data_IF_928842526101
#
_entry.id   IF_928842526101
#
_cell.length_a   1.000
_cell.length_b   1.000
_cell.length_c   1.000
_cell.angle_alpha   90.00
_cell.angle_beta   90.00
_cell.angle_gamma   90.00
#
_symmetry.space_group_name_H-M   'P 1'
#
loop_
_entity.id
_entity.type
_entity.pdbx_description
1 polymer ?
#
# COMPACT_ATOMS: atom_id res chain seq x y z
N UNK A 1 -29.11 -84.44 -47.66
CA UNK A 1 -27.95 -84.31 -48.58
C UNK A 1 -27.30 -82.87 -48.07
N UNK A 2 -26.04 -82.61 -47.75
CA UNK A 2 -25.43 -81.63 -47.09
C UNK A 2 -25.76 -80.77 -46.09
N UNK A 3 -25.63 -80.99 -44.65
CA UNK A 3 -26.04 -80.25 -43.53
C UNK A 3 -24.10 -79.75 -43.13
N UNK A 4 -24.23 -78.03 -43.28
CA UNK A 4 -23.30 -77.48 -42.97
C UNK A 4 -23.98 -75.81 -42.08
N UNK A 5 -23.24 -76.53 -41.13
CA UNK A 5 -23.67 -75.22 -40.10
C UNK A 5 -22.20 -74.55 -39.56
N UNK A 6 -22.69 -73.45 -39.99
CA UNK A 6 -21.98 -71.89 -39.95
C UNK A 6 -21.36 -72.10 -39.07
N UNK A 7 -20.30 -71.42 -38.03
CA UNK A 7 -19.71 -70.98 -36.86
C UNK A 7 -19.75 -69.82 -36.78
N UNK A 8 -20.38 -68.13 -35.77
CA UNK A 8 -19.75 -67.55 -35.31
C UNK A 8 -18.61 -66.76 -34.75
N UNK A 9 -18.10 -65.94 -35.69
CA UNK A 9 -16.71 -65.29 -35.97
C UNK A 9 -16.33 -64.66 -34.37
N UNK A 10 -15.17 -65.38 -34.29
CA UNK A 10 -13.78 -65.34 -32.78
C UNK A 10 -14.50 -63.53 -32.18
N UNK A 11 -14.93 -63.55 -31.03
CA UNK A 11 -14.86 -61.75 -30.33
C UNK A 11 -13.11 -61.77 -30.04
N UNK A 12 -12.26 -60.91 -30.37
CA UNK A 12 -11.02 -60.59 -30.29
C UNK A 12 -10.69 -60.50 -28.75
N UNK A 13 -9.71 -60.90 -28.25
CA UNK A 13 -9.43 -59.91 -26.65
C UNK A 13 -8.57 -58.46 -26.83
N UNK A 14 -9.60 -57.80 -26.24
CA UNK A 14 -8.85 -56.13 -26.37
C UNK A 14 -7.54 -56.46 -25.73
N UNK A 15 -6.90 -56.13 -26.27
CA UNK A 15 -5.32 -55.45 -26.50
C UNK A 15 -4.94 -54.59 -24.91
N UNK A 16 -4.69 -55.63 -23.47
CA UNK A 16 -4.29 -55.05 -22.45
C UNK A 16 -2.69 -54.89 -22.82
N UNK A 17 -2.28 -54.63 -23.32
CA UNK A 17 -1.20 -53.97 -23.75
C UNK A 17 -1.03 -52.35 -23.74
N UNK A 18 -2.37 -52.37 -24.38
CA UNK A 18 -2.55 -50.46 -25.07
C UNK A 18 -3.11 -49.93 -23.66
N UNK A 19 -3.90 -50.15 -22.50
CA UNK A 19 -4.35 -50.09 -21.29
C UNK A 19 -3.68 -49.85 -20.18
N UNK A 20 -2.34 -51.07 -20.28
CA UNK A 20 -1.27 -50.48 -19.45
C UNK A 20 -0.27 -49.08 -19.93
N UNK A 21 0.32 -49.01 -21.00
CA UNK A 21 0.62 -47.80 -21.52
C UNK A 21 -0.15 -46.48 -21.50
N UNK A 22 -1.28 -46.69 -21.48
CA UNK A 22 -2.26 -45.31 -21.16
C UNK A 22 -2.71 -44.97 -20.18
N UNK A 23 -2.45 -46.09 -19.07
CA UNK A 23 -2.12 -45.94 -17.61
C UNK A 23 -1.01 -45.52 -16.86
N UNK A 24 0.43 -45.63 -17.36
CA UNK A 24 1.70 -45.26 -17.35
C UNK A 24 1.76 -43.79 -17.91
N UNK A 25 1.48 -43.47 -19.06
CA UNK A 25 1.24 -42.51 -19.58
C UNK A 25 0.50 -41.40 -18.47
N UNK A 26 -0.72 -41.67 -18.20
CA UNK A 26 -1.32 -41.09 -17.41
C UNK A 26 -0.46 -40.72 -16.05
N UNK A 27 0.03 -41.97 -15.21
CA UNK A 27 0.83 -41.70 -13.97
C UNK A 27 1.76 -40.90 -14.20
N UNK A 28 2.36 -40.71 -15.38
CA UNK A 28 3.68 -39.85 -15.81
C UNK A 28 3.36 -38.84 -15.89
N UNK A 29 2.23 -38.65 -16.11
CA UNK A 29 1.29 -36.73 -16.65
C UNK A 29 1.45 -36.35 -15.09
N UNK A 30 0.59 -37.30 -14.59
CA UNK A 30 0.29 -37.25 -12.75
C UNK A 30 1.35 -36.27 -12.01
N UNK A 31 2.30 -37.34 -12.06
CA UNK A 31 3.53 -37.33 -11.45
C UNK A 31 4.27 -36.39 -11.59
N UNK A 32 4.75 -35.65 -13.03
CA UNK A 32 5.28 -34.54 -13.96
C UNK A 32 4.37 -33.29 -13.04
N UNK A 33 3.29 -33.53 -13.47
CA UNK A 33 2.14 -32.34 -12.72
C UNK A 33 2.45 -32.29 -11.53
N UNK A 34 2.86 -32.29 -10.73
CA UNK A 34 2.92 -32.71 -9.09
C UNK A 34 4.13 -31.98 -8.85
N UNK A 35 5.31 -32.94 -9.67
CA UNK A 35 6.64 -32.10 -9.59
C UNK A 35 7.02 -30.81 -9.86
N UNK A 36 6.13 -30.48 -11.03
CA UNK A 36 6.23 -28.86 -11.70
C UNK A 36 5.21 -28.37 -10.50
N UNK A 37 4.01 -28.68 -9.96
CA UNK A 37 3.85 -27.94 -9.13
C UNK A 37 4.48 -27.44 -7.65
N UNK A 38 5.32 -28.13 -7.09
CA UNK A 38 6.21 -28.28 -6.06
C UNK A 38 7.17 -27.47 -6.74
N UNK A 39 7.88 -27.17 -7.70
CA UNK A 39 8.96 -26.18 -8.18
C UNK A 39 8.69 -25.20 -8.40
N UNK A 40 9.53 -24.13 -8.16
CA UNK A 40 9.58 -22.75 -8.14
C UNK A 40 8.86 -22.04 -9.21
N UNK A 41 9.22 -22.95 -10.50
CA UNK A 41 8.33 -23.16 -11.76
C UNK A 41 6.73 -22.92 -11.64
N UNK A 42 6.52 -23.92 -11.14
CA UNK A 42 4.78 -24.03 -10.89
C UNK A 42 4.24 -23.95 -10.05
N UNK A 43 4.89 -22.81 -9.14
CA UNK A 43 4.56 -21.68 -8.34
C UNK A 43 4.28 -20.30 -9.51
N UNK A 44 4.49 -20.57 -10.44
CA UNK A 44 5.17 -19.09 -11.37
C UNK A 44 3.48 -19.50 -12.30
N UNK A 45 3.39 -21.19 -12.57
CA UNK A 45 2.44 -21.35 -13.56
C UNK A 45 1.37 -21.85 -12.95
N UNK A 46 0.73 -22.32 -11.48
CA UNK A 46 -0.31 -21.90 -10.64
C UNK A 46 -0.40 -21.34 -9.42
N UNK A 47 -0.27 -19.56 -9.98
CA UNK A 47 -0.60 -19.30 -8.67
C UNK A 47 -2.16 -19.16 -8.22
N UNK A 48 -2.18 -18.85 -6.50
CA UNK A 48 -3.82 -18.61 -6.53
C UNK A 48 -4.20 -17.37 -6.57
N UNK A 49 -5.81 -17.43 -6.97
CA UNK A 49 -6.25 -15.88 -7.21
C UNK A 49 -5.80 -14.84 -6.57
N UNK A 50 -5.83 -13.41 -6.54
CA UNK A 50 -5.56 -12.83 -5.99
C UNK A 50 -6.85 -12.48 -4.71
N UNK A 51 -6.63 -12.81 -3.45
CA UNK A 51 -7.33 -12.63 -2.46
C UNK A 51 -7.99 -11.14 -2.71
N UNK A 52 -7.45 -10.15 -3.07
CA UNK A 52 -8.04 -8.77 -2.86
C UNK A 52 -9.14 -8.42 -3.65
N UNK A 53 -9.50 -9.55 -4.37
CA UNK A 53 -11.16 -9.08 -5.31
C UNK A 53 -12.19 -9.63 -4.42
N UNK A 54 -11.85 -10.51 -2.87
CA UNK A 54 -12.81 -10.63 -2.13
C UNK A 54 -13.17 -9.42 -0.66
N UNK A 55 -14.50 -9.37 -0.83
CA UNK A 55 -14.74 -8.27 0.31
C UNK A 55 -14.61 -8.66 1.59
N UNK A 56 -13.89 -8.08 2.67
CA UNK A 56 -13.59 -8.61 3.73
C UNK A 56 -14.87 -8.18 4.58
N UNK A 57 -15.56 -9.70 4.71
CA UNK A 57 -16.57 -9.91 5.89
C UNK A 57 -16.20 -10.46 6.71
N UNK A 58 -17.20 -10.59 8.07
CA UNK A 58 -17.08 -11.49 9.15
C UNK A 58 -16.28 -10.33 9.97
N UNK A 59 -15.88 -9.33 9.60
CA UNK A 59 -15.13 -8.49 10.82
C UNK A 59 -16.17 -7.56 11.62
N UNK A 60 -15.69 -7.38 12.81
CA UNK A 60 -15.99 -6.33 13.50
C UNK A 60 -15.24 -5.32 13.66
N UNK A 61 -14.73 -3.95 12.98
CA UNK A 61 -14.15 -2.88 12.84
C UNK A 61 -14.48 -2.27 13.97
N UNK A 62 -13.53 -1.39 15.17
CA UNK A 62 -14.33 0.16 15.23
C UNK A 62 -13.88 1.46 13.92
N UNK A 63 -14.75 1.88 13.56
CA UNK A 63 -15.02 2.43 11.98
C UNK A 63 -14.42 3.62 12.42
N UNK A 64 -13.66 4.21 11.65
CA UNK A 64 -13.15 5.81 11.12
C UNK A 64 -14.19 6.37 11.21
N UNK A 65 -13.96 7.98 11.70
CA UNK A 65 -15.20 8.70 11.75
C UNK A 65 -15.15 9.83 10.30
N UNK A 66 -16.36 9.85 9.57
CA UNK A 66 -15.69 10.69 8.40
C UNK A 66 -16.30 12.05 8.28
N UNK A 67 -15.75 13.09 8.23
CA UNK A 67 -16.34 14.21 8.37
C UNK A 67 -16.80 15.23 6.82
N UNK A 68 -17.81 15.25 6.99
CA UNK A 68 -18.12 15.93 5.56
C UNK A 68 -18.69 17.51 5.68
N UNK A 69 -18.04 18.33 4.78
CA UNK A 69 -18.50 20.25 4.80
C UNK A 69 -19.32 20.22 3.05
N UNK A 70 -20.18 21.22 3.11
CA UNK A 70 -21.00 21.00 1.69
C UNK A 70 -19.56 21.97 0.86
N UNK A 71 -19.33 22.77 1.12
CA UNK A 71 -17.90 22.80 0.24
C UNK A 71 -17.19 22.13 -0.46
N UNK A 72 -17.08 20.64 0.09
CA UNK A 72 -16.88 19.62 -0.32
C UNK A 72 -17.24 19.10 -2.08
N UNK A 73 -18.31 19.35 -1.84
CA UNK A 73 -19.04 18.80 -3.45
C UNK A 73 -17.95 19.42 -4.77
N UNK A 74 -17.19 20.37 -4.36
CA UNK A 74 -16.84 21.09 -5.48
C UNK A 74 -15.73 20.57 -6.05
N UNK A 75 -15.33 19.27 -5.40
CA UNK A 75 -13.46 18.41 -5.80
C UNK A 75 -14.05 17.72 -6.44
N UNK A 76 -15.53 17.06 -6.51
CA UNK A 76 -15.63 16.14 -7.12
C UNK A 76 -16.32 16.22 -9.03
N UNK A 77 -16.01 17.92 -9.53
CA UNK A 77 -16.49 18.28 -10.22
C UNK A 77 -14.87 18.81 -11.26
N UNK A 78 -13.86 18.50 -10.25
CA UNK A 78 -12.13 18.96 -10.98
C UNK A 78 -12.13 17.72 -11.83
N UNK A 79 -11.96 18.50 -13.07
CA UNK A 79 -11.53 16.95 -13.78
C UNK A 79 -10.00 16.48 -13.47
N UNK A 80 -9.41 15.73 -14.08
CA UNK A 80 -8.19 15.21 -13.40
C UNK A 80 -7.49 15.13 -12.09
N UNK A 81 -8.12 15.60 -11.35
CA UNK A 81 -7.78 15.52 -9.60
C UNK A 81 -7.39 14.59 -9.26
N UNK A 82 -6.85 13.84 -8.90
CA UNK A 82 -6.19 12.60 -7.77
C UNK A 82 -7.95 12.72 -6.54
N UNK A 83 -8.51 10.94 -6.77
CA UNK A 83 -9.42 10.74 -6.31
C UNK A 83 -8.76 11.20 -4.81
N UNK A 84 -9.57 10.69 -3.92
CA UNK A 84 -9.35 11.22 -2.24
C UNK A 84 -9.08 10.29 -1.56
N UNK A 85 -9.68 8.47 -1.99
CA UNK A 85 -9.29 7.22 -1.52
C UNK A 85 -9.01 6.83 -3.48
N UNK A 86 -7.50 6.43 -3.41
CA UNK A 86 -6.90 5.77 -4.10
C UNK A 86 -8.07 4.43 -4.46
N UNK A 87 -8.27 3.73 -5.71
CA UNK A 87 -8.46 2.31 -6.10
C UNK A 87 -7.32 1.52 -5.55
N UNK A 88 -7.72 0.06 -5.07
CA UNK A 88 -6.88 -1.19 -4.93
C UNK A 88 -6.11 -1.07 -6.32
N UNK A 89 -6.54 -1.13 -7.88
CA UNK A 89 -5.78 -1.30 -8.57
C UNK A 89 -4.82 -0.07 -8.95
N UNK A 90 -4.99 0.89 -8.50
CA UNK A 90 -4.15 2.22 -8.58
C UNK A 90 -3.45 2.53 -7.61
N UNK A 91 -3.26 1.92 -6.52
CA UNK A 91 -2.50 2.18 -5.03
C UNK A 91 -1.23 2.10 -5.37
N UNK A 92 -0.23 2.84 -5.26
CA UNK A 92 0.78 2.95 -5.99
C UNK A 92 1.91 1.45 -4.98
N UNK A 93 2.80 0.56 -6.39
CA UNK A 93 3.15 -0.66 -6.06
C UNK A 93 4.78 -0.38 -6.09
N UNK A 94 5.76 -0.28 -5.24
CA UNK A 94 6.72 -0.86 -4.64
C UNK A 94 7.17 -1.91 -3.83
N UNK A 95 8.51 -2.78 -4.72
CA UNK A 95 8.93 -4.12 -4.37
C UNK A 95 9.86 -4.00 -4.38
N UNK A 96 10.87 -4.45 -3.29
CA UNK A 96 12.36 -5.12 -3.83
C UNK A 96 12.53 -5.96 -4.44
N UNK A 97 11.48 -7.37 -3.88
CA UNK A 97 11.67 -8.53 -5.19
C UNK A 97 10.93 -8.61 -6.13
N UNK A 98 11.13 -8.93 -7.68
CA UNK A 98 10.52 -9.34 -8.63
C UNK A 98 9.34 -9.85 -8.33
N UNK A 99 9.28 -10.92 -7.47
CA UNK A 99 8.14 -12.06 -7.43
C UNK A 99 7.65 -11.80 -6.09
N UNK A 100 6.22 -11.33 -6.11
CA UNK A 100 5.81 -11.41 -4.94
C UNK A 100 5.34 -12.47 -4.10
N UNK A 101 5.15 -13.27 -2.84
CA UNK A 101 5.16 -14.23 -2.07
C UNK A 101 3.49 -14.51 -2.46
N UNK A 102 3.35 -15.72 -2.57
CA UNK A 102 2.37 -16.59 -2.91
C UNK A 102 1.91 -17.38 -1.61
N UNK A 103 1.25 -16.60 -0.68
CA UNK A 103 1.11 -17.27 1.06
C UNK A 103 -0.28 -17.74 0.65
N UNK A 104 -0.85 -19.03 1.74
CA UNK A 104 -1.54 -19.61 1.87
C UNK A 104 -2.17 -19.11 3.37
N UNK A 105 -3.25 -18.05 3.44
CA UNK A 105 -3.90 -17.77 5.10
C UNK A 105 -4.19 -19.01 5.87
N UNK A 106 -4.16 -19.93 4.97
CA UNK A 106 -3.91 -21.45 6.18
C UNK A 106 -3.15 -22.28 7.25
N UNK A 107 -2.21 -21.61 6.31
CA UNK A 107 -0.58 -22.35 6.97
C UNK A 107 0.21 -21.17 7.03
N UNK A 108 -0.55 -19.65 7.04
CA UNK A 108 0.70 -18.89 7.39
C UNK A 108 0.38 -18.64 8.74
N UNK A 109 1.91 -18.02 9.28
CA UNK A 109 1.62 -17.94 11.10
C UNK A 109 2.33 -16.11 11.07
N UNK A 110 2.25 -16.02 12.05
CA UNK A 110 2.82 -14.68 12.64
C UNK A 110 2.99 -15.26 13.93
N UNK A 111 4.80 -15.49 13.61
CA UNK A 111 5.31 -15.39 15.40
C UNK A 111 5.80 -13.91 15.90
N UNK A 112 5.74 -14.03 16.83
CA UNK A 112 5.88 -12.87 18.14
C UNK A 112 6.74 -13.27 19.36
N UNK A 113 7.71 -12.84 18.99
CA UNK A 113 8.97 -13.02 20.15
C UNK A 113 10.01 -12.59 20.21
N UNK A 114 11.28 -12.45 20.69
CA UNK A 114 12.34 -11.75 21.48
C UNK A 114 12.08 -11.58 22.72
N UNK A 115 12.14 -10.15 23.01
CA UNK A 115 12.16 -9.92 24.27
C UNK A 115 10.51 -9.60 24.96
N UNK A 116 9.89 -10.62 25.22
CA UNK A 116 8.75 -10.98 25.49
C UNK A 116 8.84 -12.20 26.49
N UNK A 117 7.50 -11.70 27.28
CA UNK A 117 7.12 -12.79 28.62
C UNK A 117 6.35 -13.84 28.10
N UNK A 118 5.88 -13.79 27.18
CA UNK A 118 4.69 -14.72 26.34
C UNK A 118 4.98 -14.72 25.07
N UNK A 119 5.99 -15.45 24.32
CA UNK A 119 5.95 -15.60 23.22
C UNK A 119 4.72 -16.77 22.34
N UNK A 120 3.85 -15.75 21.54
CA UNK A 120 2.98 -16.28 20.69
C UNK A 120 3.14 -16.28 18.76
N UNK A 121 2.39 -16.85 18.42
CA UNK A 121 2.05 -17.16 17.00
C UNK A 121 0.47 -16.82 16.80
N UNK A 122 0.47 -16.29 15.85
CA UNK A 122 -1.23 -16.29 15.13
C UNK A 122 -1.15 -16.89 14.42
N UNK A 123 -2.38 -17.25 13.73
CA UNK A 123 -3.03 -17.77 12.27
C UNK A 123 -3.72 -16.39 11.83
N UNK A 124 -4.10 -16.57 10.48
CA UNK A 124 -4.94 -15.80 10.02
C UNK A 124 -6.47 -15.21 10.23
N UNK A 125 -6.76 -16.28 10.98
CA UNK A 125 -8.26 -16.35 11.71
C UNK A 125 -7.76 -15.45 13.30
N UNK A 126 -6.83 -16.10 13.84
CA UNK A 126 -6.40 -15.39 15.17
C UNK A 126 -6.41 -14.26 14.81
N UNK A 127 -5.81 -13.78 14.28
CA UNK A 127 -5.58 -12.43 13.87
C UNK A 127 -6.76 -11.35 13.44
N UNK A 128 -7.67 -12.11 12.63
CA UNK A 128 -8.96 -11.34 12.04
C UNK A 128 -10.07 -11.77 13.29
N UNK A 129 -9.77 -12.08 14.94
CA UNK A 129 -10.67 -12.06 15.68
C UNK A 129 -9.81 -11.39 17.16
N UNK A 130 -9.37 -10.50 16.88
CA UNK A 130 -8.68 -9.42 17.65
C UNK A 130 -9.22 -8.25 17.51
N UNK A 131 -9.04 -7.53 18.73
CA UNK A 131 -9.86 -6.22 18.53
C UNK A 131 -9.48 -5.08 17.63
N UNK A 132 -10.23 -4.52 16.46
CA UNK A 132 -9.50 -3.69 15.39
C UNK A 132 -10.22 -2.40 14.85
N UNK A 133 -9.13 -1.55 13.90
CA UNK A 133 -10.29 -0.62 13.74
C UNK A 133 -9.62 -0.14 11.95
N UNK A 134 -10.84 0.43 11.87
CA UNK A 134 -10.38 1.15 10.08
C UNK A 134 -10.02 2.17 10.70
N UNK A 135 -9.20 2.64 9.44
CA UNK A 135 -8.50 3.98 9.47
C UNK A 135 -7.70 4.80 8.03
N UNK A 136 -8.37 5.87 7.92
CA UNK A 136 -7.77 6.00 6.61
C UNK A 136 -6.59 6.72 6.71
N UNK A 137 -5.59 6.42 5.61
CA UNK A 137 -4.09 6.62 6.01
C UNK A 137 -3.63 6.34 4.39
N UNK A 138 -2.68 7.61 4.00
CA UNK A 138 -2.04 7.68 2.75
C UNK A 138 -0.79 7.02 3.23
N UNK A 139 0.00 6.48 2.34
CA UNK A 139 1.18 5.89 2.30
C UNK A 139 2.05 6.95 1.42
N UNK A 140 3.03 7.32 0.97
CA UNK A 140 3.77 8.02 0.34
C UNK A 140 5.90 7.02 0.51
N UNK A 141 5.64 6.87 -0.66
CA UNK A 141 7.62 5.80 -0.82
C UNK A 141 8.18 6.87 -0.70
N UNK A 142 9.32 6.31 0.26
CA UNK A 142 10.91 7.59 0.45
C UNK A 142 11.27 7.72 -1.10
N UNK A 143 11.03 7.21 -2.12
CA UNK A 143 11.61 7.15 -3.35
C UNK A 143 11.03 8.17 -4.15
N UNK A 144 9.49 8.65 -3.84
CA UNK A 144 8.96 10.18 -4.26
C UNK A 144 9.82 10.93 -4.61
N UNK A 145 9.42 11.68 -5.97
CA UNK A 145 9.96 13.02 -6.45
C UNK A 145 9.26 13.85 -5.98
N UNK A 146 9.48 15.01 -6.16
CA UNK A 146 8.66 16.66 -6.23
C UNK A 146 7.87 16.28 -7.21
N UNK A 147 6.25 16.80 -6.67
CA UNK A 147 5.58 16.67 -7.93
C UNK A 147 5.21 15.39 -8.30
N UNK A 148 5.57 13.81 -8.01
CA UNK A 148 5.54 12.90 -8.40
C UNK A 148 4.27 11.68 -7.77
N UNK A 149 3.98 10.82 -8.43
CA UNK A 149 2.83 9.83 -8.02
C UNK A 149 3.40 8.87 -6.98
N UNK A 150 4.46 8.45 -6.30
CA UNK A 150 4.23 7.39 -5.69
C UNK A 150 3.80 8.00 -4.37
N UNK A 151 2.74 7.63 -4.45
CA UNK A 151 1.49 8.62 -3.01
C UNK A 151 0.32 7.88 -3.51
N UNK A 152 -0.55 7.41 -2.23
CA UNK A 152 -1.51 7.18 -2.02
C UNK A 152 -2.44 7.07 -0.96
N UNK A 153 -3.72 6.96 -1.44
CA UNK A 153 -4.53 6.74 0.48
C UNK A 153 -5.69 5.81 0.68
N UNK A 154 -6.19 5.07 1.50
CA UNK A 154 -7.23 3.82 1.35
C UNK A 154 -7.79 4.23 2.68
N UNK A 155 -8.87 3.70 2.90
CA UNK A 155 -8.90 3.23 4.46
C UNK A 155 -8.65 1.23 4.83
N UNK A 156 -7.92 1.60 5.59
CA UNK A 156 -7.36 -0.02 6.37
C UNK A 156 -8.23 -0.48 7.25
N UNK A 157 -7.92 -1.32 7.57
CA UNK A 157 -8.85 -2.58 8.64
C UNK A 157 -7.40 -3.12 9.20
N UNK A 158 -6.92 -3.08 10.14
CA UNK A 158 -6.55 -3.83 11.17
C UNK A 158 -6.23 -3.84 12.70
N UNK A 159 -5.30 -4.69 13.16
CA UNK A 159 -5.21 -4.36 14.67
C UNK A 159 -3.89 -3.87 15.22
N UNK A 160 -4.38 -3.07 16.01
CA UNK A 160 -2.96 -2.14 16.84
C UNK A 160 -2.19 -2.99 17.25
N UNK A 161 -1.20 -2.98 16.43
CA UNK A 161 0.11 -3.47 17.14
C UNK A 161 0.63 -4.07 19.22
N UNK A 162 -0.25 -2.53 19.38
CA UNK A 162 -0.26 -2.79 20.88
C UNK A 162 -1.20 -3.55 21.50
N UNK A 163 -2.28 -4.05 20.65
CA UNK A 163 -3.32 -5.56 21.10
C UNK A 163 -2.37 -6.66 20.96
N UNK A 164 -1.36 -6.77 20.18
CA UNK A 164 -0.52 -8.16 19.96
C UNK A 164 0.61 -8.11 20.81
N UNK A 165 1.62 -6.89 21.33
CA UNK A 165 2.71 -7.09 22.08
C UNK A 165 1.73 -6.50 23.49
N UNK A 166 0.79 -6.24 23.79
CA UNK A 166 0.10 -6.20 25.11
C UNK A 166 -0.13 -7.88 25.59
N UNK A 167 -0.90 -8.98 24.61
CA UNK A 167 -0.70 -10.15 25.05
C UNK A 167 0.59 -10.92 25.37
N UNK A 168 1.72 -10.63 24.24
CA UNK A 168 2.96 -10.94 24.30
C UNK A 168 4.10 -10.60 25.44
N UNK A 169 3.35 -9.47 26.16
CA UNK A 169 4.09 -8.87 27.05
C UNK A 169 5.42 -8.25 26.74
N UNK A 170 5.63 -6.92 26.56
CA UNK A 170 7.15 -6.48 26.48
C UNK A 170 7.36 -6.10 27.45
N UNK A 171 8.80 -6.61 27.56
CA UNK A 171 9.55 -6.53 28.75
C UNK A 171 10.42 -5.33 28.48
N UNK A 172 10.53 -5.03 29.80
CA UNK A 172 11.08 -2.98 30.01
C UNK A 172 12.46 -3.00 29.04
N UNK A 173 13.32 -3.54 29.03
CA UNK A 173 14.82 -3.74 28.33
C UNK A 173 14.40 -3.63 26.92
N UNK A 174 13.51 -3.52 26.46
CA UNK A 174 13.48 -3.53 24.68
C UNK A 174 13.68 -1.92 24.33
N UNK A 175 13.85 -1.78 23.06
CA UNK A 175 14.23 -0.30 22.30
C UNK A 175 13.66 -0.59 20.96
N UNK A 176 13.44 -1.56 20.27
CA UNK A 176 12.77 -1.83 19.09
C UNK A 176 11.91 -2.86 18.81
N UNK A 177 10.92 -2.91 17.85
CA UNK A 177 10.40 -3.73 17.74
C UNK A 177 10.82 -4.08 16.03
N UNK A 178 11.16 -4.88 15.46
CA UNK A 178 11.76 -5.86 14.47
C UNK A 178 10.23 -6.34 13.45
N UNK A 179 10.33 -6.12 12.34
CA UNK A 179 9.21 -7.12 11.50
C UNK A 179 10.11 -7.47 10.19
N UNK A 180 9.56 -8.48 10.20
CA UNK A 180 10.31 -8.78 8.88
C UNK A 180 8.76 -9.94 8.28
N UNK A 181 9.29 -9.71 6.95
CA UNK A 181 8.70 -9.92 5.70
C UNK A 181 8.81 -11.59 5.18
N UNK A 182 7.94 -12.16 4.45
CA UNK A 182 8.42 -13.38 3.23
C UNK A 182 9.19 -12.14 2.16
N UNK A 183 10.30 -13.39 2.02
CA UNK A 183 11.40 -12.56 0.80
C UNK A 183 12.65 -12.10 2.18
N UNK A 184 12.38 -11.91 2.77
CA UNK A 184 13.94 -11.51 3.74
C UNK A 184 13.84 -9.84 3.72
N UNK A 185 12.82 -9.12 3.64
CA UNK A 185 12.77 -7.57 3.42
C UNK A 185 12.58 -7.47 5.36
N UNK A 186 12.78 -6.78 6.00
CA UNK A 186 12.75 -6.27 7.33
C UNK A 186 12.42 -4.46 7.71
N UNK A 187 12.19 -4.27 8.19
CA UNK A 187 12.22 -2.90 9.41
C UNK A 187 11.75 -3.01 10.98
N UNK A 188 12.23 -2.11 11.38
CA UNK A 188 12.02 -1.82 12.65
C UNK A 188 11.80 0.08 13.43
N UNK A 189 10.68 -0.20 14.32
CA UNK A 189 10.44 0.79 15.27
C UNK A 189 10.77 0.80 16.58
N UNK A 190 10.70 2.41 17.19
CA UNK A 190 10.83 2.00 18.75
C UNK A 190 9.12 1.25 19.09
N UNK A 191 10.09 0.93 20.10
CA UNK A 191 8.94 0.57 21.23
C UNK A 191 7.60 1.02 21.53
N UNK A 192 8.07 2.61 21.73
CA UNK A 192 6.51 3.47 22.04
C UNK A 192 6.35 3.70 20.56
N UNK A 193 7.01 3.82 19.08
CA UNK A 193 5.81 3.90 18.06
C UNK A 193 4.96 2.56 17.78
N UNK A 194 5.45 1.30 17.81
CA UNK A 194 4.59 0.09 17.89
C UNK A 194 3.44 -0.32 18.74
N UNK A 195 3.59 0.73 20.13
CA UNK A 195 3.04 0.40 20.87
C UNK A 195 1.55 1.57 21.04
N UNK A 196 2.01 2.61 20.16
CA UNK A 196 1.30 3.70 19.80
C UNK A 196 -0.28 3.01 18.85
N UNK A 197 -1.68 3.38 19.33
CA UNK A 197 -2.85 2.92 18.84
C UNK A 197 -2.61 3.09 17.51
N UNK A 198 -2.22 3.93 16.93
CA UNK A 198 -1.86 4.24 15.39
C UNK A 198 -0.90 3.19 14.15
N UNK A 199 0.07 2.37 15.07
CA UNK A 199 0.55 1.28 14.74
C UNK A 199 -0.14 0.12 14.46
N UNK A 200 -0.57 -0.11 12.92
CA UNK A 200 -1.37 -1.53 12.98
C UNK A 200 -0.84 -2.63 11.98
N UNK A 201 -0.92 -4.03 12.28
CA UNK A 201 -1.13 -4.74 11.28
C UNK A 201 -2.35 -5.03 10.75
N UNK A 202 -2.17 -4.95 9.44
CA UNK A 202 -3.31 -4.32 8.55
C UNK A 202 -3.67 -5.69 7.29
N UNK A 203 -4.98 -5.92 7.25
CA UNK A 203 -5.25 -7.45 6.61
C UNK A 203 -6.44 -7.36 5.66
N UNK A 204 -6.57 -6.08 5.65
CA UNK A 204 -7.62 -5.25 5.14
C UNK A 204 -7.63 -3.75 4.26
N UNK A 205 -8.30 -3.42 3.01
CA UNK A 205 -7.87 -2.34 2.24
C UNK A 205 -9.15 -2.14 1.59
N UNK A 206 -9.48 -1.08 1.76
CA UNK A 206 -10.98 -0.50 0.68
C UNK A 206 -11.95 -1.31 1.01
N UNK A 207 -12.33 -1.77 2.62
CA UNK A 207 -13.25 -2.55 2.93
C UNK A 207 -13.17 -3.98 1.91
N UNK A 208 -12.00 -4.81 0.97
CA UNK A 208 -11.42 -5.81 0.43
C UNK A 208 -10.69 -6.51 1.18
N UNK A 209 -10.24 -7.79 1.09
CA UNK A 209 -8.83 -8.30 1.79
C UNK A 209 -7.73 -7.77 1.57
N UNK A 210 -6.64 -7.48 1.85
CA UNK A 210 -5.69 -6.85 1.45
C UNK A 210 -5.31 -7.60 0.05
N UNK A 211 -4.91 -7.41 -1.32
CA UNK A 211 -4.45 -7.35 -2.15
C UNK A 211 -3.08 -7.95 -2.13
N UNK A 212 -2.36 -8.97 -2.44
CA UNK A 212 -1.33 -9.75 -3.04
C UNK A 212 -0.77 -8.60 -2.82
N UNK A 213 -0.01 -7.56 -3.79
CA UNK A 213 0.74 -6.86 -4.31
C UNK A 213 0.75 -5.99 -3.05
N UNK A 214 0.25 -5.63 -1.84
CA UNK A 214 -0.32 -4.58 -1.14
C UNK A 214 -0.10 -4.98 0.45
N UNK A 215 0.26 -6.87 0.32
CA UNK A 215 1.01 -7.17 1.49
C UNK A 215 0.40 -8.42 1.82
N UNK A 216 -0.66 -8.64 1.21
CA UNK A 216 -1.73 -10.08 2.00
C UNK A 216 -0.55 -11.43 2.49
N UNK A 217 -0.82 -11.97 3.48
CA UNK A 217 -1.90 -11.73 4.28
C UNK A 217 -2.05 -10.61 5.29
N UNK A 218 -0.91 -10.03 5.75
CA UNK A 218 -0.84 -9.17 6.75
C UNK A 218 0.60 -8.33 6.43
N UNK A 219 0.06 -6.68 6.61
CA UNK A 219 1.46 -5.73 6.46
C UNK A 219 1.33 -4.90 7.92
N UNK A 220 2.56 -4.35 7.83
CA UNK A 220 2.48 -2.84 8.88
C UNK A 220 1.97 -1.82 8.17
N UNK A 221 1.28 -1.24 9.30
CA UNK A 221 0.95 0.71 8.91
C UNK A 221 1.43 1.28 9.76
N UNK A 222 2.35 1.87 9.58
CA UNK A 222 3.04 3.33 10.59
C UNK A 222 2.80 4.26 10.30
N UNK A 223 2.08 5.22 10.90
CA UNK A 223 1.66 6.79 10.59
C UNK A 223 3.25 7.31 11.08
N UNK A 224 3.10 8.67 9.48
CA UNK A 224 4.10 9.45 9.90
C UNK A 224 5.46 9.19 9.20
N UNK A 225 5.36 7.53 9.09
CA UNK A 225 6.27 6.99 8.24
C UNK A 225 6.45 6.65 6.61
N UNK A 226 7.28 7.30 6.00
CA UNK A 226 7.54 6.42 4.38
C UNK A 226 7.49 5.01 4.32
N UNK A 227 7.09 4.74 3.09
CA UNK A 227 6.56 2.80 3.28
C UNK A 227 7.21 2.04 3.55
N UNK A 228 8.70 2.32 3.09
CA UNK A 228 10.03 1.54 3.89
C UNK A 228 9.97 1.03 4.98
N UNK A 229 9.30 1.79 6.10
CA UNK A 229 9.22 1.43 7.25
C UNK A 229 7.97 0.66 7.82
N UNK A 230 7.30 0.15 6.50
CA UNK A 230 5.55 -0.66 6.20
C UNK A 230 5.76 -1.78 5.86
N UNK A 231 6.47 -2.85 6.59
CA UNK A 231 6.87 -4.12 5.67
C UNK A 231 5.49 -4.57 5.12
N UNK A 232 5.88 -5.38 4.25
CA UNK A 232 4.54 -6.30 3.23
C UNK A 232 4.61 -7.94 3.90
N UNK A 233 3.83 -8.50 3.87
CA UNK A 233 3.70 -10.18 3.43
C UNK A 233 4.61 -10.66 5.10
N UNK A 234 3.93 -9.97 6.18
CA UNK A 234 4.77 -10.04 7.48
C UNK A 234 4.31 -11.84 7.61
N UNK A 235 5.67 -11.85 8.41
CA UNK A 235 6.07 -13.40 8.70
C UNK A 235 6.53 -13.58 10.09
N UNK A 236 7.14 -12.16 10.99
CA UNK A 236 7.04 -12.10 12.07
C UNK A 236 6.95 -10.61 12.61
N UNK A 237 7.15 -11.04 14.43
CA UNK A 237 7.50 -9.72 15.30
C UNK A 237 8.53 -9.55 16.58
N UNK A 238 9.70 -9.19 16.30
CA UNK A 238 10.91 -9.39 17.34
C UNK A 238 10.81 -8.41 18.32
N UNK A 239 10.19 -8.51 19.50
CA UNK A 239 10.86 -7.50 20.14
C UNK A 239 12.54 -7.43 20.83
N UNK A 240 13.36 -6.28 20.07
CA UNK A 240 14.99 -6.33 20.60
C UNK A 240 15.52 -5.44 21.29
N UNK A 241 16.31 -5.53 22.40
CA UNK A 241 16.93 -4.58 23.31
C UNK A 241 18.23 -3.58 22.79
N UNK A 242 17.81 -3.65 21.42
CA UNK A 242 19.07 -3.03 21.02
C UNK A 242 18.52 -2.01 19.54
N UNK A 243 19.43 -1.22 18.74
CA UNK A 243 18.57 -0.62 17.57
C UNK A 243 18.90 -1.51 16.52
N UNK A 244 17.91 -1.89 15.86
CA UNK A 244 18.12 -2.58 14.62
C UNK A 244 18.18 -1.65 13.14
N UNK A 245 18.84 -2.23 12.44
CA UNK A 245 18.76 -1.38 10.83
C UNK A 245 17.96 -2.30 9.38
N UNK A 246 17.45 -1.89 9.34
CA UNK A 246 16.10 -2.55 8.19
C UNK A 246 17.23 -2.53 7.19
N UNK A 247 16.36 -2.80 6.22
CA UNK A 247 16.81 -3.55 4.67
C UNK A 247 17.33 -2.31 4.13
N UNK A 248 16.71 -1.13 4.26
CA UNK A 248 17.16 0.19 3.39
C UNK A 248 18.12 0.69 4.00
N UNK A 249 17.61 1.22 5.47
CA UNK A 249 18.65 1.37 5.96
C UNK A 249 20.42 1.01 6.65
N UNK A 250 20.72 -0.46 6.30
CA UNK A 250 21.53 -0.73 6.01
C UNK A 250 22.40 -0.72 4.33
N UNK A 251 21.37 0.27 3.65
CA UNK A 251 21.92 0.77 2.12
C UNK A 251 21.93 2.43 2.11
N UNK A 252 22.28 2.60 3.47
CA UNK A 252 21.89 4.30 3.30
C UNK A 252 20.46 5.33 3.70
N UNK A 253 19.86 5.01 3.50
CA UNK A 253 18.65 5.18 3.34
C UNK A 253 17.80 5.38 5.02
N UNK A 254 17.41 6.66 5.48
CA UNK A 254 17.12 7.47 6.76
C UNK A 254 16.56 6.50 7.75
N UNK A 255 17.24 6.31 9.08
CA UNK A 255 16.51 5.59 9.84
C UNK A 255 15.02 5.89 10.21
N UNK A 256 14.83 6.88 10.83
CA UNK A 256 13.38 7.57 11.18
C UNK A 256 12.51 7.47 9.75
N UNK A 257 12.60 7.68 8.93
CA UNK A 257 12.37 8.05 7.61
C UNK A 257 10.85 8.60 7.93
N UNK A 258 10.71 9.83 8.48
CA UNK A 258 9.83 10.39 8.78
C UNK A 258 9.59 11.02 7.40
N UNK A 259 7.92 11.03 6.96
CA UNK A 259 7.08 11.92 5.89
C UNK A 259 7.70 13.25 6.35
N UNK A 260 8.00 14.37 4.81
CA UNK A 260 8.20 15.63 4.85
C UNK A 260 6.24 15.81 4.52
N UNK A 261 6.55 17.55 4.91
CA UNK A 261 5.32 17.90 3.94
C UNK A 261 5.72 17.98 2.83
N UNK A 262 4.17 17.55 2.07
CA UNK A 262 4.62 17.99 0.73
C UNK A 262 3.38 18.26 -0.19
N UNK A 263 2.95 19.04 -1.26
CA UNK A 263 2.43 19.28 -2.41
C UNK A 263 2.65 18.91 -3.74
N UNK A 264 1.22 19.03 -4.38
CA UNK A 264 1.26 18.70 -5.50
C UNK A 264 0.19 19.26 -6.15
N UNK A 265 0.92 19.57 -7.56
CA UNK A 265 -0.27 20.02 -8.81
C UNK A 265 -0.93 18.80 -9.24
N UNK A 266 -1.64 18.71 -9.69
CA UNK A 266 -2.61 17.09 -10.08
C UNK A 266 -2.98 17.52 -11.51
N UNK A 267 -3.71 18.77 -11.56
CA UNK A 267 -4.51 19.68 -12.77
C UNK A 267 -3.96 20.89 -12.16
N UNK A 268 -3.72 21.72 -13.58
CA UNK A 268 -3.60 21.48 -14.86
C UNK A 268 -1.95 20.18 -14.96
N UNK A 269 -1.89 19.99 -15.70
CA UNK A 269 -0.81 19.30 -16.98
C UNK A 269 0.65 20.12 -17.25
N UNK A 270 1.98 20.22 -16.56
CA UNK A 270 2.86 20.57 -17.61
C UNK A 270 2.71 20.93 -18.30
N UNK A 271 2.83 21.85 -19.09
CA UNK A 271 2.78 22.17 -20.33
C UNK A 271 1.30 22.08 -21.05
N UNK A 272 0.37 22.16 -20.46
CA UNK A 272 -1.16 22.36 -20.60
C UNK A 272 -1.51 23.80 -21.71
N UNK A 273 -1.73 23.60 -22.34
CA UNK A 273 -2.66 24.59 -22.59
C UNK A 273 -4.21 24.91 -22.75
N UNK A 274 -4.58 25.53 -21.51
CA UNK A 274 -5.52 26.24 -20.56
C UNK A 274 -6.39 27.05 -21.72
N UNK A 275 -7.15 26.90 -21.36
CA UNK A 275 -8.96 28.13 -22.32
C UNK A 275 -9.81 27.90 -21.02
N UNK A 276 -10.53 29.01 -21.14
CA UNK A 276 -11.32 29.50 -20.16
C UNK A 276 -11.51 30.72 -19.49
N UNK A 277 -12.53 31.29 -18.79
CA UNK A 277 -11.98 32.68 -17.78
C UNK A 277 -11.68 31.93 -16.14
N UNK A 278 -12.32 30.37 -15.99
CA UNK A 278 -11.61 30.27 -14.73
C UNK A 278 -11.14 28.99 -14.66
N UNK A 279 -10.05 29.03 -14.71
CA UNK A 279 -8.90 27.81 -14.75
C UNK A 279 -9.12 27.01 -12.88
N UNK A 280 -9.26 25.61 -12.66
CA UNK A 280 -8.70 25.02 -11.41
C UNK A 280 -7.79 24.62 -11.82
N UNK A 281 -6.86 25.38 -10.55
CA UNK A 281 -5.52 24.46 -10.05
C UNK A 281 -5.56 23.55 -9.01
N UNK A 282 -5.20 22.23 -9.14
CA UNK A 282 -5.61 21.03 -8.37
C UNK A 282 -4.42 20.33 -7.72
N UNK A 283 -4.51 19.96 -6.71
CA UNK A 283 -3.88 18.40 -6.43
C UNK A 283 -4.12 17.63 -5.17
N UNK A 284 -2.82 17.24 -4.35
CA UNK A 284 -2.85 16.84 -3.29
C UNK A 284 -2.09 17.52 -2.45
N UNK A 285 -2.07 17.83 -0.92
CA UNK A 285 -1.20 18.13 0.05
C UNK A 285 -1.05 16.78 1.37
N UNK A 286 0.29 16.93 2.03
CA UNK A 286 0.36 15.53 2.90
C UNK A 286 1.68 15.97 4.00
N UNK A 287 1.51 15.72 4.54
CA UNK A 287 2.23 15.86 6.17
C UNK A 287 1.81 14.37 6.93
N UNK A 288 2.72 13.72 6.28
CA UNK A 288 2.97 12.18 7.68
C UNK A 288 1.45 12.28 8.36
N UNK A 289 1.84 12.36 9.61
CA UNK A 289 0.78 12.00 10.94
C UNK A 289 0.86 13.80 11.49
N UNK A 290 1.08 14.87 10.62
CA UNK A 290 0.61 16.48 11.49
C UNK A 290 -0.67 16.63 10.99
N UNK A 291 -1.09 15.77 9.31
CA UNK A 291 -2.26 16.91 8.47
C UNK A 291 -1.93 18.04 8.03
N UNK A 292 -2.69 18.64 7.33
CA UNK A 292 -2.59 19.50 6.38
C UNK A 292 -3.21 20.95 6.78
N UNK A 293 -2.99 21.87 7.19
CA UNK A 293 -3.42 23.26 7.63
C UNK A 293 -4.09 24.38 6.82
N UNK A 294 -3.19 24.23 5.60
CA UNK A 294 -3.11 25.41 4.40
C UNK A 294 -2.52 25.15 3.47
N UNK A 295 -3.01 25.52 2.02
CA UNK A 295 -2.06 25.76 1.07
C UNK A 295 -2.36 26.79 -0.30
N UNK A 296 -1.29 26.58 -0.58
CA UNK A 296 -0.92 28.66 -1.24
C UNK A 296 -0.44 28.26 -2.49
N UNK A 297 -1.16 28.76 -3.40
CA UNK A 297 -0.82 28.90 -4.91
C UNK A 297 -0.18 30.11 -5.68
N UNK A 298 0.93 30.05 -5.99
CA UNK A 298 1.61 31.22 -7.10
C UNK A 298 1.86 30.93 -8.46
N UNK A 299 0.75 32.02 -8.69
CA UNK A 299 0.76 31.62 -10.49
C UNK A 299 1.24 32.75 -11.42
N UNK A 300 2.55 33.28 -10.49
CA UNK A 300 3.63 34.54 -10.82
C UNK A 300 4.83 34.52 -10.47
N UNK A 301 5.20 33.39 -10.66
CA UNK A 301 6.41 32.51 -10.74
C UNK A 301 7.10 32.50 -9.13
N UNK A 302 6.39 32.53 -8.13
CA UNK A 302 6.69 32.38 -6.53
C UNK A 302 6.58 33.94 -5.87
N UNK A 303 6.29 35.05 -6.69
CA UNK A 303 6.01 36.36 -6.24
C UNK A 303 5.03 36.66 -5.51
N UNK A 304 3.81 36.05 -5.61
CA UNK A 304 2.53 36.47 -4.49
C UNK A 304 2.20 35.09 -4.13
N UNK A 305 1.30 34.98 -3.77
CA UNK A 305 0.84 32.91 -2.68
C UNK A 305 -0.88 33.71 -2.31
N UNK A 306 -1.68 32.95 -3.32
CA UNK A 306 -3.03 32.77 -2.70
C UNK A 306 -3.62 31.51 -1.97
N UNK A 307 -4.09 31.55 -1.35
CA UNK A 307 -4.71 30.29 -0.48
C UNK A 307 -5.36 29.69 -1.17
N UNK A 308 -5.62 28.36 -1.03
CA UNK A 308 -6.31 27.23 -1.73
C UNK A 308 -7.91 26.86 -0.78
N UNK A 309 -8.71 26.52 -1.28
CA UNK A 309 -9.99 25.88 -1.36
C UNK A 309 -9.26 24.61 -0.32
N UNK A 310 -9.44 23.91 0.90
CA UNK A 310 -8.95 22.51 1.48
C UNK A 310 -10.08 21.93 1.36
N UNK A 311 -10.13 20.32 0.96
CA UNK A 311 -11.41 19.38 0.89
C UNK A 311 -11.45 19.30 2.75
N UNK A 312 -12.56 18.82 3.39
CA UNK A 312 -12.37 18.33 4.55
C UNK A 312 -11.68 17.13 4.70
N UNK A 313 -10.61 16.78 5.51
CA UNK A 313 -9.91 15.44 6.19
C UNK A 313 -10.81 14.58 6.72
N UNK A 314 -9.82 13.14 5.91
CA UNK A 314 -10.68 12.09 6.44
C UNK A 314 -9.95 11.77 7.86
N UNK A 315 -8.88 12.26 7.71
CA UNK A 315 -8.46 11.65 8.92
C UNK A 315 -7.30 13.00 9.20
N UNK A 316 -6.13 12.83 10.35
CA UNK A 316 -5.19 13.38 10.59
C UNK A 316 -3.74 12.92 9.77
N UNK A 317 -4.25 11.23 9.07
CA UNK A 317 -3.23 10.78 8.29
C UNK A 317 -3.15 10.22 6.98
N UNK A 318 -4.43 11.16 6.14
CA UNK A 318 -4.41 11.00 5.16
C UNK A 318 -3.99 12.84 4.51
N UNK A 319 -3.47 12.45 2.84
CA UNK A 319 -3.32 13.42 2.26
C UNK A 319 -5.01 14.92 2.37
N UNK A 320 -4.75 15.48 2.10
CA UNK A 320 -5.66 16.62 1.64
C UNK A 320 -5.77 17.52 0.25
N UNK A 321 -7.24 17.27 -0.61
CA UNK A 321 -7.06 17.55 -1.47
C UNK A 321 -7.25 19.10 -1.35
N UNK A 322 -6.77 19.60 -2.12
CA UNK A 322 -6.82 21.52 -2.53
C UNK A 322 -7.27 21.87 -3.81
N UNK A 323 -7.56 23.43 -3.64
CA UNK A 323 -8.26 23.26 -4.98
C UNK A 323 -8.40 25.34 -5.15
N UNK A 324 -7.22 25.83 -6.04
CA UNK A 324 -7.36 26.73 -6.66
C UNK A 324 -7.99 27.36 -7.62
N UNK A 325 -9.18 28.44 -7.75
CA UNK A 325 -9.87 28.86 -8.45
C UNK A 325 -9.20 30.20 -9.33
N UNK A 326 -8.45 29.60 -10.41
CA UNK A 326 -7.42 30.92 -10.71
C UNK A 326 -8.61 31.80 -12.29
N UNK A 327 -8.17 32.90 -12.17
CA UNK A 327 -8.32 33.64 -12.89
C UNK A 327 -7.40 34.00 -14.17
N UNK A 328 -6.59 33.82 -15.37
CA UNK A 328 -5.53 34.20 -15.50
C UNK A 328 -5.68 35.73 -16.18
N UNK A 329 -5.08 36.73 -16.05
CA UNK A 329 -4.75 37.99 -16.11
C UNK A 329 -4.73 37.85 -17.57
N UNK A 330 -4.48 36.96 -18.14
CA UNK A 330 -4.35 37.47 -20.06
C UNK A 330 -3.91 36.14 -20.48
N UNK A 331 -3.87 36.11 -22.05
CA UNK A 331 -3.01 34.90 -22.94
C UNK A 331 -1.78 35.15 -22.23
N UNK A 332 -0.25 34.09 -22.16
CA UNK A 332 0.53 34.20 -22.11
C UNK A 332 1.33 32.71 -21.24
N UNK A 333 2.56 32.80 -21.35
CA UNK A 333 3.13 31.40 -20.34
C UNK A 333 3.19 31.99 -18.11
N UNK A 334 2.77 30.81 -17.69
CA UNK A 334 2.73 31.31 -16.61
C UNK A 334 3.37 29.88 -15.85
N UNK A 335 4.16 30.48 -14.86
CA UNK A 335 4.81 28.94 -13.87
C UNK A 335 4.13 29.20 -12.66
N UNK A 336 3.53 28.07 -12.39
CA UNK A 336 2.88 28.00 -11.15
C UNK A 336 3.30 27.26 -10.41
N UNK A 337 3.29 27.45 -9.28
CA UNK A 337 3.89 27.03 -8.04
C UNK A 337 3.04 26.59 -6.78
N UNK A 338 3.00 25.48 -5.73
CA UNK A 338 2.10 24.92 -4.56
C UNK A 338 3.15 24.91 -3.48
N UNK A 339 3.15 25.58 -2.14
CA UNK A 339 3.36 24.91 -0.92
C UNK A 339 2.27 24.63 -0.22
N UNK A 340 2.51 23.50 0.63
CA UNK A 340 1.35 23.42 2.00
C UNK A 340 2.19 23.58 3.10
N UNK A 341 0.96 24.24 4.27
CA UNK A 341 1.97 24.51 5.84
C UNK A 341 0.95 23.13 6.26
N UNK A 342 1.75 22.30 7.15
CA UNK A 342 1.35 21.43 8.12
C UNK A 342 0.30 21.78 9.11
N UNK A 343 0.03 20.80 9.83
CA UNK A 343 -1.10 20.80 10.97
C UNK A 343 -0.38 21.94 12.38
N UNK A 344 0.97 21.90 12.01
CA UNK A 344 1.49 22.63 13.35
C UNK A 344 1.48 24.28 12.76
N UNK A 345 1.05 24.60 11.68
CA UNK A 345 1.22 25.65 10.43
C UNK A 345 2.42 25.95 10.08
N UNK A 346 3.93 24.96 9.98
CA UNK A 346 4.99 24.82 9.52
C UNK A 346 5.38 24.77 8.09
N UNK A 347 5.72 26.04 7.15
CA UNK A 347 6.18 25.84 6.15
C UNK A 347 6.93 24.40 5.26
N UNK A 348 5.88 24.01 4.08
CA UNK A 348 7.13 23.47 3.60
C UNK A 348 8.20 24.33 2.95
N UNK A 349 9.63 23.07 3.07
CA UNK A 349 10.42 23.94 3.16
C UNK A 349 10.89 24.26 1.12
N UNK A 350 11.63 25.49 0.59
CA UNK A 350 11.90 25.65 -0.45
C UNK A 350 13.12 25.30 -1.00
N UNK A 351 13.91 24.81 -0.11
CA UNK A 351 15.16 23.90 -0.06
C UNK A 351 14.76 22.51 -1.18
N UNK A 352 15.38 22.38 -2.26
CA UNK A 352 15.11 21.21 -2.94
C UNK A 352 16.28 19.67 -2.79
N UNK A 353 15.87 19.25 -2.28
CA UNK A 353 16.71 17.61 -2.43
C UNK A 353 15.85 16.71 -2.91
N UNK A 354 17.14 15.44 -3.36
CA UNK A 354 16.68 14.69 -4.30
C UNK A 354 16.37 13.42 -3.06
N UNK A 355 15.19 12.43 -3.09
CA UNK A 355 14.63 11.44 -2.66
C UNK A 355 15.88 11.30 -1.54
N UNK A 356 17.26 10.45 -2.35
CA UNK A 356 17.89 10.24 -1.57
C UNK A 356 18.99 11.05 -0.37
N UNK A 357 19.09 10.59 1.26
CA UNK A 357 18.76 9.41 2.23
C UNK A 357 17.32 9.56 2.88
N UNK A 358 16.52 11.03 2.75
CA UNK A 358 15.60 11.34 3.65
C UNK A 358 14.27 11.76 3.21
N UNK A 359 14.20 11.10 2.21
CA UNK A 359 12.46 11.57 0.78
C UNK A 359 12.79 13.04 0.20
N UNK A 360 12.56 13.48 -0.41
CA UNK A 360 12.59 14.04 -1.07
C UNK A 360 12.09 15.60 -0.76
N UNK A 361 12.29 17.10 -0.91
CA UNK A 361 11.60 18.08 -0.22
C UNK A 361 11.98 19.51 -1.52
N UNK A 362 11.38 20.19 -1.30
CA UNK A 362 11.06 21.45 -2.42
C UNK A 362 9.40 21.58 -2.35
N UNK A 363 9.46 22.47 -3.51
CA UNK A 363 8.16 23.64 -4.16
C UNK A 363 7.48 22.43 -5.62
N UNK A 364 6.76 22.35 -5.45
CA UNK A 364 6.31 21.82 -6.80
C UNK A 364 5.93 22.68 -7.82
N UNK A 365 5.89 22.78 -9.24
CA UNK A 365 5.56 23.57 -10.04
C UNK A 365 5.94 23.02 -11.71
N UNK A 366 4.59 23.83 -12.27
CA UNK A 366 4.50 23.43 -13.59
C UNK A 366 4.66 24.91 -13.93
N UNK A 367 4.61 24.66 -15.38
CA UNK A 367 4.29 26.03 -16.82
C UNK A 367 3.42 25.26 -17.57
N UNK A 368 2.50 26.57 -17.54
CA UNK A 368 1.29 26.77 -18.66
C UNK A 368 0.99 27.31 -19.78
N UNK A 369 0.28 26.94 -20.80
CA UNK A 369 0.06 28.33 -21.51
C UNK A 369 -1.48 28.82 -21.44
N UNK A 370 -1.85 30.30 -21.90
CA UNK A 370 -3.41 31.00 -21.92
C UNK A 370 -2.89 30.96 -22.79
N UNK A 371 -4.42 30.62 -23.78
CA UNK A 371 -4.71 30.80 -25.27
C UNK A 371 -5.23 32.45 -24.88
#
# INVERSE_FOLDING_TARGET
ALDRLTAPAGEQPADASLTRRYFLRAAWLGAAGMLLGASPLGALIFRRPDPGRQRLLGVSATPSPVHTAPQDAQFSRVAALTPEITSNDEFYVVNEDLIQPDIDPAEWRLSVGGLVDHPLTLTYEDLKSLPMVERYQTLECISNQIGAHLMSNALWTGVPVAVILGRAGVRSDAVEVAFGSAGGYSDSMSVAKAMDETTLIAFGMNDFVLPRAHGFPARVLGVGTYGMKNPKWLTNIEVVDRPYQGFWEQRGWSKPALVKTTSRIDTPEAGETLSGDVVPIAGVAFSGDEGISRVEVSTDGRRTWSPALLKTALSAYTWRLWLYRWTPPGPGQYSIFVRAYDGTGAVQTRVEAPPFPTGASGIDGITVTVA
#
